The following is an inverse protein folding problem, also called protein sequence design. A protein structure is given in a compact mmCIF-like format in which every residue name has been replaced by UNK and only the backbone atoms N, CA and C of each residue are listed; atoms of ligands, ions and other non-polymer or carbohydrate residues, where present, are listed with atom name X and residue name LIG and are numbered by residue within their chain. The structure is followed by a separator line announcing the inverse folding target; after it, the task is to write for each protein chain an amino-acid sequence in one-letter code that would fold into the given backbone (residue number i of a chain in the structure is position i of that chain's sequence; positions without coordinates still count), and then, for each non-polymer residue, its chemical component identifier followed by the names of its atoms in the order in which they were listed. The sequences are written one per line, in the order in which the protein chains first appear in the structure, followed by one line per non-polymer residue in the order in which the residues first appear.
data_IF_480373652420
#
_entry.id   IF_480373652420
#
_cell.length_a   1.000
_cell.length_b   1.000
_cell.length_c   1.000
_cell.angle_alpha   90.00
_cell.angle_beta   90.00
_cell.angle_gamma   90.00
#
_symmetry.space_group_name_H-M   'P 1'
#
loop_
_entity.id
_entity.type
_entity.pdbx_description
1 polymer ?
#
# COMPACT_ATOMS: atom_id res chain seq x y z
N UNK A 1 -32.85 14.54 45.98
CA UNK A 1 -32.37 13.07 45.94
C UNK A 1 -31.17 12.67 46.71
N UNK A 2 -32.18 11.19 47.10
CA UNK A 2 -31.11 11.11 48.44
C UNK A 2 -29.89 10.13 48.42
N UNK A 3 -29.20 10.58 49.17
CA UNK A 3 -27.87 9.91 49.71
C UNK A 3 -28.04 8.15 50.31
N UNK A 4 -27.40 7.58 49.97
CA UNK A 4 -27.40 5.99 50.39
C UNK A 4 -26.50 5.34 49.25
N UNK A 5 -25.43 4.07 49.19
CA UNK A 5 -25.10 3.23 50.27
C UNK A 5 -23.73 2.89 50.07
N UNK A 6 -22.84 2.40 51.52
CA UNK A 6 -21.87 2.15 51.36
C UNK A 6 -22.16 0.67 51.09
N UNK A 7 -21.23 -0.33 50.51
CA UNK A 7 -20.77 -1.37 51.22
C UNK A 7 -19.06 -1.87 51.13
N UNK A 8 -18.26 -2.08 51.68
CA UNK A 8 -17.11 -2.46 52.63
C UNK A 8 -17.13 -4.12 52.10
N UNK A 9 -15.97 -5.07 51.95
CA UNK A 9 -15.77 -5.93 52.33
C UNK A 9 -14.87 -6.83 50.65
N UNK A 10 -13.80 -7.53 50.66
CA UNK A 10 -12.85 -7.95 52.10
C UNK A 10 -11.71 -8.30 51.75
N UNK A 11 -10.53 -8.34 52.61
CA UNK A 11 -9.24 -8.46 51.97
C UNK A 11 -9.01 -10.66 52.02
N UNK A 12 -8.76 -10.73 51.32
CA UNK A 12 -7.54 -11.83 51.89
C UNK A 12 -6.58 -11.72 50.97
N UNK A 13 -5.22 -11.57 52.05
CA UNK A 13 -4.04 -11.83 52.26
C UNK A 13 -3.54 -13.28 52.34
N UNK A 14 -2.41 -14.22 51.98
CA UNK A 14 -1.72 -14.58 52.48
C UNK A 14 -0.95 -15.61 51.26
N UNK A 15 0.47 -15.13 51.48
CA UNK A 15 1.66 -16.36 51.66
C UNK A 15 1.97 -17.18 49.91
N UNK A 16 3.17 -17.57 49.70
CA UNK A 16 4.51 -16.50 49.99
C UNK A 16 5.52 -17.85 49.11
N UNK A 17 6.86 -17.36 49.04
CA UNK A 17 8.15 -18.18 48.65
C UNK A 17 8.00 -18.86 47.26
N UNK A 18 8.96 -19.19 46.87
CA UNK A 18 11.02 -18.76 46.47
C UNK A 18 11.45 -19.23 45.40
N UNK A 19 12.84 -18.61 45.14
CA UNK A 19 13.59 -19.21 44.33
C UNK A 19 13.48 -18.23 43.00
N UNK A 20 15.23 -17.29 43.17
CA UNK A 20 16.28 -17.58 43.57
C UNK A 20 17.16 -18.62 42.74
N UNK A 21 17.64 -18.03 41.33
CA UNK A 21 18.88 -18.82 41.18
C UNK A 21 19.34 -17.61 40.16
N UNK A 22 20.35 -17.13 41.14
CA UNK A 22 21.87 -16.38 40.42
C UNK A 22 22.68 -16.94 39.77
N UNK A 23 23.20 -15.86 38.90
CA UNK A 23 24.28 -16.36 37.82
C UNK A 23 24.65 -14.84 37.84
N UNK A 24 26.06 -14.30 37.86
CA UNK A 24 26.62 -13.35 37.77
C UNK A 24 27.39 -13.41 35.97
N UNK A 25 27.71 -11.95 35.84
CA UNK A 25 28.33 -11.59 34.60
C UNK A 25 30.04 -11.83 34.61
N UNK A 26 30.73 -12.40 34.07
CA UNK A 26 32.29 -12.56 34.05
C UNK A 26 32.59 -11.68 32.79
N UNK A 27 33.71 -10.59 33.29
CA UNK A 27 34.20 -9.84 32.87
C UNK A 27 35.37 -10.26 32.23
N UNK A 28 35.96 -9.49 31.04
CA UNK A 28 37.10 -9.09 30.36
C UNK A 28 38.47 -10.20 30.28
N UNK A 29 38.52 -10.28 29.11
CA UNK A 29 40.37 -10.03 28.67
C UNK A 29 39.77 -9.44 26.82
N UNK A 30 40.42 -8.24 26.39
CA UNK A 30 42.39 -7.56 26.82
C UNK A 30 42.72 -7.45 25.48
N UNK A 31 42.64 -6.72 24.74
CA UNK A 31 43.49 -6.52 23.84
C UNK A 31 43.77 -4.72 22.68
N UNK A 32 44.41 -4.06 23.48
CA UNK A 32 44.93 -2.80 23.59
C UNK A 32 45.84 -2.84 22.09
N UNK A 33 45.94 -2.87 20.77
CA UNK A 33 47.05 -1.78 20.52
C UNK A 33 46.76 -1.38 18.64
N UNK A 34 46.95 0.18 18.52
CA UNK A 34 47.81 0.63 17.12
C UNK A 34 46.54 1.28 16.28
N UNK A 35 46.28 2.54 16.99
CA UNK A 35 46.08 3.72 16.05
C UNK A 35 47.31 3.53 14.40
N UNK A 36 47.57 3.86 13.20
CA UNK A 36 48.20 3.82 12.27
C UNK A 36 47.54 4.88 11.46
N UNK A 37 47.19 6.22 11.23
CA UNK A 37 47.06 6.76 10.05
C UNK A 37 47.94 6.82 8.87
N UNK A 38 47.14 6.69 7.50
CA UNK A 38 47.85 7.14 6.51
C UNK A 38 47.02 8.15 5.24
N UNK A 39 47.03 9.28 6.06
CA UNK A 39 47.13 10.13 4.70
C UNK A 39 47.93 10.30 3.30
N UNK A 40 47.33 10.37 2.24
CA UNK A 40 48.54 10.28 1.15
C UNK A 40 47.24 11.21 0.42
N UNK A 41 48.02 12.18 -0.50
CA UNK A 41 47.09 13.59 -0.59
C UNK A 41 46.57 13.57 -2.47
N UNK A 42 45.57 14.26 -2.77
CA UNK A 42 45.37 15.23 -3.35
C UNK A 42 45.12 15.05 -5.04
N UNK A 43 43.73 15.78 -5.12
CA UNK A 43 43.68 16.28 -6.79
C UNK A 43 42.60 17.34 -6.29
N UNK A 44 42.57 18.40 -6.33
CA UNK A 44 41.59 19.39 -6.13
C UNK A 44 40.85 19.04 -7.81
N UNK A 45 39.71 20.21 -7.63
CA UNK A 45 38.66 20.42 -8.06
C UNK A 45 38.16 20.87 -9.43
N UNK A 46 37.43 20.11 -10.07
CA UNK A 46 36.72 20.64 -11.26
C UNK A 46 34.83 21.67 -10.63
N UNK A 47 35.26 22.37 -10.58
CA UNK A 47 33.64 23.03 -10.67
C UNK A 47 32.74 23.54 -12.12
N UNK A 48 31.85 23.80 -11.85
CA UNK A 48 30.43 23.26 -12.98
C UNK A 48 30.66 23.51 -14.38
N UNK A 49 29.84 22.32 -15.40
CA UNK A 49 29.08 22.80 -16.00
C UNK A 49 27.68 22.81 -16.42
N UNK A 50 27.18 23.83 -17.06
CA UNK A 50 25.98 24.27 -16.55
C UNK A 50 24.72 22.93 -17.12
N UNK A 51 23.58 23.09 -17.07
CA UNK A 51 22.32 22.59 -17.03
C UNK A 51 21.84 22.50 -18.88
N UNK A 52 21.84 21.53 -19.73
CA UNK A 52 20.46 21.94 -20.38
C UNK A 52 20.04 20.48 -20.32
N UNK A 53 18.86 20.42 -20.72
CA UNK A 53 17.91 19.31 -20.28
C UNK A 53 17.87 18.25 -21.22
N UNK A 54 18.54 16.65 -20.28
CA UNK A 54 18.49 15.45 -21.04
C UNK A 54 16.92 15.08 -21.27
N UNK A 55 16.20 15.26 -22.46
CA UNK A 55 15.27 14.51 -23.33
C UNK A 55 14.63 13.11 -22.39
N UNK A 56 13.32 13.66 -22.61
CA UNK A 56 12.21 12.68 -22.41
C UNK A 56 13.20 10.94 -22.81
N UNK A 57 12.71 10.46 -21.67
CA UNK A 57 13.01 9.00 -22.07
C UNK A 57 10.94 8.66 -22.59
N UNK A 58 11.17 8.57 -24.27
CA UNK A 58 10.56 8.38 -25.22
C UNK A 58 10.40 6.90 -24.78
N UNK A 59 9.23 6.00 -24.16
CA UNK A 59 8.61 5.50 -23.84
C UNK A 59 7.66 4.79 -25.01
N UNK A 60 8.67 4.83 -26.10
CA UNK A 60 7.45 4.81 -27.79
C UNK A 60 6.29 3.80 -27.55
N UNK A 61 5.41 4.42 -27.46
CA UNK A 61 4.01 4.12 -28.02
C UNK A 61 4.02 3.71 -29.30
N UNK A 62 4.88 2.30 -29.52
CA UNK A 62 4.02 1.79 -30.75
C UNK A 62 2.97 1.02 -30.85
N UNK A 63 2.56 1.99 -31.54
CA UNK A 63 0.94 1.47 -32.27
C UNK A 63 1.83 0.92 -33.11
N UNK A 64 1.69 -0.93 -33.30
CA UNK A 64 1.78 -1.70 -34.15
C UNK A 64 0.15 -1.85 -34.55
N UNK A 65 0.01 -1.77 -35.94
CA UNK A 65 -0.89 -2.44 -36.75
C UNK A 65 -1.04 -3.59 -36.34
N UNK A 66 -2.32 -4.10 -35.24
CA UNK A 66 -2.50 -5.56 -35.37
C UNK A 66 -2.99 -6.07 -36.35
N UNK A 67 -1.89 -6.87 -36.75
CA UNK A 67 -2.45 -8.38 -38.13
C UNK A 67 -3.36 -8.38 -37.74
N UNK A 68 -4.68 -8.63 -38.76
CA UNK A 68 -5.73 -9.75 -38.85
C UNK A 68 -4.24 -10.94 -39.42
N UNK A 69 -4.60 -11.87 -39.36
CA UNK A 69 -6.04 -12.80 -39.29
C UNK A 69 -6.08 -13.93 -38.82
N UNK A 70 -6.86 -14.09 -37.21
CA UNK A 70 -7.67 -15.11 -36.79
C UNK A 70 -8.65 -15.12 -37.16
N UNK A 71 -8.98 -16.19 -38.08
CA UNK A 71 -10.20 -16.43 -38.43
C UNK A 71 -10.93 -17.27 -37.37
N UNK A 72 -11.45 -16.15 -36.65
CA UNK A 72 -12.71 -16.85 -35.97
C UNK A 72 -13.74 -17.70 -36.54
N UNK A 73 -13.84 -19.26 -36.13
CA UNK A 73 -14.94 -19.98 -36.43
C UNK A 73 -15.86 -19.43 -37.06
N UNK A 74 -16.26 -19.06 -38.41
CA UNK A 74 -17.81 -18.57 -38.45
C UNK A 74 -18.61 -19.53 -37.43
N UNK A 75 -19.39 -19.50 -36.21
CA UNK A 75 -20.26 -19.77 -35.22
C UNK A 75 -20.84 -18.78 -35.80
N UNK A 76 -22.01 -19.23 -36.45
CA UNK A 76 -23.10 -18.71 -37.33
C UNK A 76 -23.41 -17.53 -35.89
N UNK A 77 -23.27 -16.87 -36.59
CA UNK A 77 -23.67 -15.07 -35.47
C UNK A 77 -25.25 -15.56 -34.62
N UNK A 78 -25.14 -15.11 -33.24
CA UNK A 78 -26.29 -16.29 -32.81
C UNK A 78 -27.95 -15.34 -33.59
N UNK A 79 -27.51 -14.05 -34.48
CA UNK A 79 -28.89 -13.83 -35.33
C UNK A 79 -29.18 -14.57 -36.77
N UNK A 80 -27.68 -15.39 -37.06
CA UNK A 80 -27.98 -16.13 -38.34
C UNK A 80 -28.45 -17.22 -37.79
N UNK A 81 -27.93 -18.06 -36.45
CA UNK A 81 -29.13 -19.52 -36.19
C UNK A 81 -30.25 -19.05 -36.03
N UNK A 82 -30.41 -17.81 -35.14
CA UNK A 82 -32.03 -17.75 -35.14
C UNK A 82 -33.16 -17.15 -36.58
N UNK A 83 -32.30 -16.53 -37.21
CA UNK A 83 -32.72 -16.34 -38.54
C UNK A 83 -33.18 -17.92 -39.82
N UNK A 84 -31.95 -18.81 -39.69
CA UNK A 84 -32.21 -19.69 -40.56
C UNK A 84 -32.99 -20.86 -39.87
N UNK A 85 -33.85 -20.73 -38.34
CA UNK A 85 -34.74 -21.18 -37.76
C UNK A 85 -36.11 -20.61 -38.26
N UNK A 86 -36.25 -19.44 -38.78
CA UNK A 86 -37.45 -18.68 -39.08
C UNK A 86 -38.22 -19.07 -40.59
N UNK A 87 -37.60 -19.87 -41.60
CA UNK A 87 -38.31 -19.66 -42.76
C UNK A 87 -38.68 -20.97 -43.23
N UNK A 88 -37.97 -22.09 -43.06
CA UNK A 88 -38.65 -23.37 -43.77
C UNK A 88 -39.48 -23.82 -42.63
N UNK A 89 -40.58 -24.97 -42.85
CA UNK A 89 -41.20 -25.77 -42.48
C UNK A 89 -42.24 -25.55 -40.56
N UNK A 90 -43.27 -24.78 -40.58
CA UNK A 90 -43.93 -25.07 -39.50
C UNK A 90 -45.19 -25.84 -39.99
N UNK A 91 -44.57 -27.80 -39.96
CA UNK A 91 -45.00 -29.22 -40.46
C UNK A 91 -46.18 -29.03 -39.13
N UNK A 92 -46.14 -28.32 -38.03
CA UNK A 92 -47.60 -28.08 -36.98
C UNK A 92 -48.93 -27.82 -37.84
N UNK A 93 -48.92 -27.23 -38.96
CA UNK A 93 -49.58 -26.79 -40.09
C UNK A 93 -50.26 -28.41 -40.61
N UNK A 94 -49.28 -29.04 -40.99
CA UNK A 94 -50.10 -30.38 -42.15
C UNK A 94 -50.75 -30.87 -40.86
N UNK A 95 -50.58 -31.35 -39.71
CA UNK A 95 -51.40 -32.45 -38.65
C UNK A 95 -52.48 -31.07 -38.51
N UNK A 96 -52.54 -30.09 -38.38
CA UNK A 96 -53.97 -29.12 -38.16
C UNK A 96 -54.70 -28.86 -39.01
N UNK A 97 -54.22 -28.74 -40.19
CA UNK A 97 -54.67 -28.89 -41.09
C UNK A 97 -55.77 -29.95 -41.48
N UNK A 98 -55.37 -31.02 -41.53
CA UNK A 98 -55.87 -32.39 -41.59
C UNK A 98 -56.77 -32.36 -40.56
N UNK A 99 -56.55 -32.04 -39.05
CA UNK A 99 -57.54 -31.95 -38.30
C UNK A 99 -58.81 -31.17 -38.38
N UNK A 100 -58.13 -29.72 -39.32
CA UNK A 100 -59.53 -28.91 -39.64
C UNK A 100 -60.06 -29.19 -40.33
N UNK A 101 -59.60 -30.14 -41.58
CA UNK A 101 -60.26 -31.19 -42.65
C UNK A 101 -61.81 -32.05 -42.27
N UNK A 102 -61.13 -32.69 -41.07
CA UNK A 102 -61.73 -33.67 -40.56
C UNK A 102 -63.22 -32.66 -39.83
N UNK A 103 -62.54 -31.80 -38.97
CA UNK A 103 -63.47 -30.93 -38.52
C UNK A 103 -64.53 -30.11 -39.52
N UNK A 104 -64.07 -29.68 -40.69
CA UNK A 104 -64.89 -29.29 -41.28
C UNK A 104 -65.69 -30.44 -42.25
N UNK A 105 -65.25 -31.90 -42.46
CA UNK A 105 -66.00 -32.88 -42.81
C UNK A 105 -67.22 -33.36 -42.01
N UNK A 106 -67.12 -33.21 -40.75
CA UNK A 106 -67.73 -33.36 -39.72
C UNK A 106 -68.92 -32.44 -39.76
N UNK A 107 -68.56 -31.39 -39.99
CA UNK A 107 -69.69 -30.20 -39.78
C UNK A 107 -70.23 -30.10 -41.23
N UNK A 108 -70.03 -30.22 -42.19
CA UNK A 108 -70.99 -30.16 -43.18
C UNK A 108 -71.46 -31.65 -43.65
N UNK A 109 -71.36 -32.66 -42.92
CA UNK A 109 -71.63 -34.17 -43.27
C UNK A 109 -73.52 -33.48 -42.79
N UNK A 110 -74.27 -34.79 -43.04
CA UNK A 110 -75.49 -34.57 -43.17
C UNK A 110 -76.48 -35.39 -42.14
N UNK A 111 -76.44 -34.60 -41.24
CA UNK A 111 -77.28 -34.89 -39.87
C UNK A 111 -78.91 -35.94 -39.80
N UNK A 112 -78.49 -36.39 -38.73
CA UNK A 112 -80.01 -37.30 -38.79
C UNK A 112 -81.15 -36.42 -37.82
N UNK A 113 -82.47 -36.33 -38.31
CA UNK A 113 -83.38 -35.93 -37.41
C UNK A 113 -83.49 -36.35 -36.13
N UNK A 114 -83.81 -35.85 -34.81
CA UNK A 114 -84.24 -36.36 -33.66
C UNK A 114 -82.69 -37.46 -33.11
N UNK A 115 -81.72 -37.17 -33.72
CA UNK A 115 -80.16 -37.81 -33.21
C UNK A 115 -79.26 -37.76 -33.31
N UNK A 116 -78.13 -37.87 -32.89
CA UNK A 116 -76.65 -37.46 -32.47
C UNK A 116 -75.91 -37.91 -33.38
N UNK A 117 -76.05 -38.42 -34.36
CA UNK A 117 -75.15 -39.16 -35.25
C UNK A 117 -75.80 -38.85 -36.51
N UNK A 118 -74.10 -38.55 -37.54
CA UNK A 118 -74.20 -37.84 -38.86
C UNK A 118 -73.24 -38.71 -39.51
N UNK A 119 -73.83 -38.74 -41.30
CA UNK A 119 -73.56 -39.34 -42.13
C UNK A 119 -72.61 -38.97 -42.83
N UNK A 120 -71.34 -39.37 -42.94
CA UNK A 120 -69.70 -39.42 -42.80
C UNK A 120 -69.19 -40.28 -44.19
N UNK A 121 -69.02 -39.79 -45.28
CA UNK A 121 -68.09 -40.42 -46.39
C UNK A 121 -66.94 -41.44 -45.72
N UNK A 122 -67.28 -42.58 -45.44
CA UNK A 122 -66.26 -43.33 -44.69
C UNK A 122 -64.85 -43.42 -44.88
N UNK A 123 -64.45 -43.76 -46.57
CA UNK A 123 -63.38 -43.38 -47.31
C UNK A 123 -62.35 -42.26 -47.06
N UNK A 124 -63.17 -41.19 -47.23
CA UNK A 124 -62.41 -40.06 -47.15
C UNK A 124 -61.74 -39.51 -45.56
N UNK A 125 -63.05 -39.90 -44.46
CA UNK A 125 -62.78 -39.85 -43.19
C UNK A 125 -61.84 -40.75 -42.80
N UNK A 126 -61.70 -41.95 -43.24
CA UNK A 126 -60.02 -43.15 -42.64
C UNK A 126 -59.51 -41.73 -43.79
N UNK A 127 -58.93 -42.00 -44.53
CA UNK A 127 -57.84 -41.48 -45.72
C UNK A 127 -57.25 -39.77 -44.41
N UNK A 128 -58.34 -39.29 -43.91
CA UNK A 128 -57.84 -37.71 -43.15
C UNK A 128 -57.44 -38.26 -42.12
N UNK A 129 -57.72 -39.70 -41.49
CA UNK A 129 -57.53 -40.35 -40.11
C UNK A 129 -55.99 -40.68 -40.28
N UNK A 130 -55.40 -40.82 -41.76
CA UNK A 130 -54.21 -42.28 -41.57
C UNK A 130 -53.44 -40.71 -42.11
N UNK A 131 -53.53 -39.56 -42.90
CA UNK A 131 -52.76 -38.39 -43.31
C UNK A 131 -52.20 -37.94 -41.72
N UNK A 132 -53.54 -37.57 -40.89
CA UNK A 132 -53.11 -37.00 -39.33
C UNK A 132 -52.38 -38.06 -38.27
N UNK A 133 -52.65 -39.57 -38.62
CA UNK A 133 -51.59 -40.48 -38.16
C UNK A 133 -50.10 -39.88 -38.61
N UNK A 134 -49.86 -39.86 -40.21
CA UNK A 134 -48.96 -40.21 -40.37
C UNK A 134 -47.45 -38.62 -40.19
N UNK A 135 -48.95 -37.89 -39.98
CA UNK A 135 -48.07 -36.14 -39.82
C UNK A 135 -47.73 -36.24 -38.11
N UNK A 136 -48.13 -37.25 -36.78
CA UNK A 136 -48.31 -36.72 -35.70
C UNK A 136 -46.82 -36.96 -35.22
N UNK A 137 -46.39 -38.04 -36.08
CA UNK A 137 -45.14 -38.34 -34.99
C UNK A 137 -44.04 -37.19 -35.48
N UNK A 138 -43.77 -36.79 -36.79
CA UNK A 138 -42.68 -35.50 -37.35
C UNK A 138 -43.16 -34.59 -36.66
N UNK A 139 -44.16 -33.99 -35.97
CA UNK A 139 -44.45 -32.91 -34.99
C UNK A 139 -43.78 -33.19 -33.91
N UNK A 140 -44.01 -34.45 -33.15
CA UNK A 140 -43.41 -34.93 -32.26
C UNK A 140 -42.16 -34.78 -31.94
N UNK A 141 -41.07 -35.10 -33.24
CA UNK A 141 -39.92 -35.22 -33.04
C UNK A 141 -39.36 -34.30 -33.46
N UNK A 142 -39.73 -32.83 -33.90
CA UNK A 142 -39.62 -31.40 -33.78
C UNK A 142 -39.72 -30.95 -32.52
N UNK A 143 -40.72 -30.90 -31.81
CA UNK A 143 -41.00 -30.65 -30.68
C UNK A 143 -39.85 -31.29 -29.94
N UNK A 144 -39.62 -32.50 -29.81
CA UNK A 144 -39.05 -32.82 -28.72
C UNK A 144 -37.21 -32.45 -29.45
N UNK A 145 -36.97 -32.29 -30.99
CA UNK A 145 -35.66 -31.51 -31.16
C UNK A 145 -35.68 -30.02 -30.45
N UNK A 146 -36.63 -29.06 -31.19
CA UNK A 146 -37.11 -27.82 -30.12
C UNK A 146 -36.40 -27.85 -28.79
N UNK A 147 -37.04 -28.41 -27.63
CA UNK A 147 -36.92 -28.76 -26.64
C UNK A 147 -35.45 -28.95 -26.60
N UNK A 148 -35.27 -30.37 -26.82
CA UNK A 148 -33.19 -30.66 -26.73
C UNK A 148 -32.62 -29.40 -27.27
N UNK A 149 -32.69 -28.27 -28.31
CA UNK A 149 -31.97 -27.34 -28.72
C UNK A 149 -31.96 -26.23 -27.92
N UNK A 150 -33.12 -26.01 -27.06
CA UNK A 150 -33.62 -24.88 -25.89
C UNK A 150 -32.67 -25.18 -24.87
N UNK A 151 -32.96 -26.66 -24.06
CA UNK A 151 -32.02 -27.10 -23.48
C UNK A 151 -30.58 -26.99 -23.40
N UNK A 152 -30.10 -27.35 -24.55
CA UNK A 152 -28.56 -27.06 -24.85
C UNK A 152 -27.93 -25.79 -24.66
N UNK A 153 -28.80 -24.88 -25.46
CA UNK A 153 -28.64 -23.26 -25.46
C UNK A 153 -28.73 -23.14 -23.72
N UNK A 154 -29.49 -22.88 -23.08
CA UNK A 154 -29.95 -22.94 -21.56
C UNK A 154 -28.10 -23.59 -20.80
N UNK A 155 -27.95 -24.81 -20.99
CA UNK A 155 -26.91 -24.97 -20.50
C UNK A 155 -25.57 -24.60 -21.13
N UNK A 156 -25.30 -24.05 -22.09
CA UNK A 156 -24.27 -23.33 -22.87
C UNK A 156 -24.25 -21.89 -22.17
N UNK A 157 -25.46 -21.23 -21.70
CA UNK A 157 -25.47 -20.09 -21.40
C UNK A 157 -25.04 -19.91 -19.84
N UNK A 158 -25.77 -21.66 -19.10
CA UNK A 158 -25.08 -21.70 -17.86
C UNK A 158 -23.85 -21.74 -17.66
N UNK A 159 -22.41 -22.28 -18.80
CA UNK A 159 -21.51 -22.31 -18.51
C UNK A 159 -20.57 -21.01 -18.82
N UNK A 160 -21.04 -20.40 -19.77
CA UNK A 160 -20.80 -19.20 -20.14
C UNK A 160 -21.28 -18.14 -18.18
N UNK A 161 -22.34 -18.06 -18.35
CA UNK A 161 -22.24 -17.01 -16.98
C UNK A 161 -21.73 -18.04 -15.81
N UNK A 162 -21.12 -19.40 -15.66
CA UNK A 162 -20.91 -19.31 -14.67
C UNK A 162 -18.72 -18.92 -14.94
N UNK A 163 -18.45 -19.23 -16.33
CA UNK A 163 -17.51 -18.68 -16.51
C UNK A 163 -17.13 -17.40 -16.14
N UNK A 164 -17.89 -16.83 -16.51
CA UNK A 164 -17.89 -15.21 -16.78
C UNK A 164 -17.69 -15.11 -14.61
N UNK A 165 -18.56 -15.20 -14.10
CA UNK A 165 -18.40 -15.52 -12.62
C UNK A 165 -17.24 -15.76 -12.49
N UNK A 166 -16.27 -16.84 -12.26
CA UNK A 166 -15.39 -17.11 -11.79
C UNK A 166 -14.60 -16.20 -12.23
N UNK A 167 -14.54 -15.58 -13.63
CA UNK A 167 -13.26 -14.54 -14.18
C UNK A 167 -13.43 -13.31 -13.40
N UNK A 168 -14.83 -12.86 -13.00
CA UNK A 168 -15.09 -11.30 -11.70
C UNK A 168 -15.04 -12.00 -10.89
N UNK A 169 -15.06 -13.32 -10.28
CA UNK A 169 -14.40 -13.02 -8.56
C UNK A 169 -13.17 -13.26 -8.77
N UNK A 170 -12.29 -14.00 -9.56
CA UNK A 170 -10.73 -14.28 -9.24
C UNK A 170 -9.99 -12.39 -9.66
N UNK A 171 -10.56 -11.58 -10.61
CA UNK A 171 -10.59 -9.97 -10.75
C UNK A 171 -10.71 -9.35 -9.31
N UNK A 172 -12.00 -9.73 -9.22
CA UNK A 172 -12.30 -9.00 -7.56
C UNK A 172 -11.34 -9.45 -6.41
N UNK A 173 -10.80 -10.26 -6.37
CA UNK A 173 -9.69 -11.11 -5.30
C UNK A 173 -8.93 -10.49 -5.76
N UNK A 174 -7.82 -10.15 -7.12
CA UNK A 174 -6.92 -9.66 -7.65
C UNK A 174 -6.61 -8.27 -6.77
N UNK A 175 -8.01 -7.18 -7.74
CA UNK A 175 -7.99 -6.39 -7.27
C UNK A 175 -8.02 -5.96 -5.92
N UNK A 176 -8.60 -6.62 -4.69
CA UNK A 176 -8.31 -6.36 -3.25
C UNK A 176 -7.06 -7.28 -3.11
N UNK A 177 -6.13 -7.70 -3.24
CA UNK A 177 -5.18 -7.97 -2.80
C UNK A 177 -3.80 -6.79 -3.24
N UNK A 178 -4.05 -6.39 -4.67
CA UNK A 178 -3.49 -5.32 -5.22
C UNK A 178 -3.73 -4.26 -4.38
N UNK A 179 -4.90 -3.49 -3.94
CA UNK A 179 -5.57 -2.80 -3.13
C UNK A 179 -4.70 -2.54 -1.97
N UNK A 180 -4.76 -4.04 -0.82
CA UNK A 180 -4.34 -4.20 0.32
C UNK A 180 -2.81 -3.76 0.20
N UNK A 181 -2.22 -4.73 -0.81
CA UNK A 181 -0.47 -4.65 -0.78
C UNK A 181 -0.20 -3.26 -1.06
N UNK A 182 -0.65 -2.25 -1.83
CA UNK A 182 -0.48 -0.80 -2.12
C UNK A 182 -0.59 0.37 -1.00
N UNK A 183 -2.01 0.07 0.55
CA UNK A 183 -2.45 0.21 1.41
C UNK A 183 -1.45 0.21 2.59
N UNK A 184 -0.75 -1.16 2.20
CA UNK A 184 0.40 -1.19 3.58
C UNK A 184 1.73 -0.77 2.65
N UNK A 185 2.27 -0.77 1.64
CA UNK A 185 2.97 0.17 1.13
C UNK A 185 2.71 1.76 1.42
N UNK A 186 2.10 2.74 1.33
CA UNK A 186 1.44 4.03 1.79
C UNK A 186 1.63 3.81 3.32
N UNK A 187 1.23 3.31 4.46
CA UNK A 187 1.41 3.12 5.53
C UNK A 187 2.85 2.87 6.13
N UNK A 188 3.47 1.84 5.43
CA UNK A 188 4.83 2.12 5.69
C UNK A 188 5.81 3.11 5.33
N UNK A 189 5.44 3.79 4.15
CA UNK A 189 6.28 4.47 3.60
C UNK A 189 5.75 6.26 4.65
N UNK A 190 4.66 5.91 4.55
CA UNK A 190 3.83 7.45 5.93
C UNK A 190 4.83 7.05 7.13
N UNK A 191 5.20 5.62 7.63
CA UNK A 191 5.96 5.70 9.12
C UNK A 191 7.73 5.94 8.21
N UNK A 192 7.82 5.49 7.86
CA UNK A 192 9.19 6.12 7.37
C UNK A 192 9.29 7.37 7.46
N UNK A 193 9.01 8.08 6.66
CA UNK A 193 8.44 9.62 7.08
C UNK A 193 8.27 10.62 8.45
N UNK A 194 7.37 9.82 9.20
CA UNK A 194 7.32 10.09 10.35
C UNK A 194 8.63 9.52 11.28
N UNK A 195 9.07 8.57 11.45
CA UNK A 195 10.25 8.04 12.06
C UNK A 195 11.40 9.19 11.65
N UNK A 196 11.94 9.50 9.81
CA UNK A 196 12.90 10.05 9.90
C UNK A 196 12.47 11.54 10.44
N UNK A 197 11.46 11.47 10.31
CA UNK A 197 11.57 13.64 11.05
C UNK A 197 11.63 13.58 12.54
N UNK A 198 11.20 12.46 13.30
CA UNK A 198 11.31 12.12 14.85
C UNK A 198 12.91 12.44 14.90
N UNK A 199 13.45 11.27 13.91
CA UNK A 199 15.09 11.44 14.01
C UNK A 199 15.73 12.82 13.91
N UNK A 200 15.17 13.34 12.35
CA UNK A 200 15.65 14.80 12.52
C UNK A 200 15.96 15.50 13.51
N UNK A 201 14.52 15.70 14.38
CA UNK A 201 13.68 16.58 15.41
C UNK A 201 15.51 16.23 16.77
N UNK A 202 15.19 15.11 16.86
CA UNK A 202 16.66 14.34 17.66
C UNK A 202 18.00 14.71 17.67
N UNK A 203 18.38 14.97 16.44
CA UNK A 203 19.54 15.15 16.05
C UNK A 203 19.95 16.52 16.49
N UNK A 204 19.02 17.70 15.83
CA UNK A 204 18.60 18.89 15.62
C UNK A 204 18.71 19.07 17.23
N UNK A 205 18.44 18.57 18.12
CA UNK A 205 18.17 18.70 19.45
C UNK A 205 19.37 18.63 20.36
N UNK A 206 20.35 17.25 19.69
CA UNK A 206 21.51 16.96 20.36
C UNK A 206 22.33 17.66 19.84
N UNK A 207 22.34 18.20 18.58
CA UNK A 207 23.67 19.18 17.92
C UNK A 207 23.26 20.71 18.81
N UNK A 208 22.13 21.10 18.84
CA UNK A 208 21.73 22.10 19.92
C UNK A 208 22.34 22.00 21.10
N UNK A 209 22.28 20.99 21.68
CA UNK A 209 22.89 21.10 23.00
C UNK A 209 24.27 20.92 23.50
N UNK A 210 24.78 20.39 22.33
CA UNK A 210 26.31 19.95 22.16
C UNK A 210 26.86 21.69 21.90
N UNK A 211 26.15 22.10 20.94
CA UNK A 211 26.95 23.61 20.98
C UNK A 211 26.59 24.66 21.76
N UNK A 212 25.20 24.78 22.65
CA UNK A 212 25.23 25.38 23.92
C UNK A 212 26.39 24.87 25.12
N UNK A 213 26.63 23.76 24.94
CA UNK A 213 27.77 23.05 26.33
C UNK A 213 29.28 23.42 25.11
N UNK A 214 29.22 23.63 24.14
CA UNK A 214 30.57 23.75 23.78
C UNK A 214 30.43 25.50 23.77
N UNK A 215 29.58 26.09 23.52
CA UNK A 215 30.15 27.70 23.66
C UNK A 215 30.10 27.73 25.13
N UNK A 216 29.63 27.21 26.30
CA UNK A 216 29.62 27.78 27.50
C UNK A 216 30.82 27.03 28.12
N UNK A 217 31.30 26.37 27.74
CA UNK A 217 32.91 25.38 28.01
C UNK A 217 33.68 26.51 27.62
N UNK A 218 33.68 27.02 26.13
CA UNK A 218 34.25 27.64 25.64
C UNK A 218 34.90 29.29 26.65
N UNK A 219 33.25 30.16 26.95
CA UNK A 219 33.36 30.99 27.67
C UNK A 219 34.04 30.89 28.95
N UNK A 220 33.40 30.00 29.48
CA UNK A 220 34.07 29.46 31.13
C UNK A 220 35.52 29.74 31.13
N UNK A 221 36.50 28.84 29.86
CA UNK A 221 37.37 28.64 29.55
C UNK A 221 38.21 29.88 29.31
N UNK A 222 37.57 31.18 28.73
CA UNK A 222 37.85 32.40 28.69
C UNK A 222 37.99 33.25 29.80
N UNK A 223 36.96 33.43 30.88
CA UNK A 223 37.21 33.47 31.67
C UNK A 223 37.96 32.83 32.97
N UNK A 224 38.48 32.20 33.09
CA UNK A 224 39.56 31.48 33.81
C UNK A 224 40.88 31.81 33.48
N UNK A 225 41.35 31.81 32.14
CA UNK A 225 42.02 32.44 31.56
C UNK A 225 42.39 33.75 31.82
N UNK A 226 41.67 34.58 31.81
CA UNK A 226 41.49 36.06 31.90
C UNK A 226 41.86 36.45 33.25
N UNK A 227 41.30 35.57 34.04
CA UNK A 227 41.48 35.89 35.24
C UNK A 227 42.57 35.04 36.01
N UNK A 228 42.74 34.28 35.38
CA UNK A 228 44.92 33.75 35.73
C UNK A 228 45.68 35.11 35.38
N UNK A 229 45.34 35.54 34.00
CA UNK A 229 46.28 36.28 33.64
C UNK A 229 46.03 37.74 34.59
N UNK A 230 44.91 38.18 35.12
CA UNK A 230 44.66 38.71 36.10
C UNK A 230 45.32 38.94 37.52
N UNK A 231 45.83 37.85 37.87
CA UNK A 231 46.17 37.34 39.15
C UNK A 231 47.68 37.60 38.47
N UNK A 232 48.40 37.17 37.45
CA UNK A 232 49.76 37.64 37.49
C UNK A 232 49.95 39.24 36.61
N UNK A 233 49.19 39.89 36.15
CA UNK A 233 48.91 41.03 36.34
C UNK A 233 49.15 41.61 37.18
N UNK A 234 48.51 41.26 38.62
CA UNK A 234 48.35 41.85 39.89
C UNK A 234 49.51 41.66 40.72
N UNK A 235 50.43 40.66 40.53
CA UNK A 235 51.63 40.59 40.54
C UNK A 235 52.89 41.22 40.31
N UNK A 236 52.51 41.23 39.28
CA UNK A 236 53.98 42.19 38.18
C UNK A 236 53.57 43.53 38.85
N UNK A 237 52.33 44.21 39.03
CA UNK A 237 51.82 45.68 39.55
C UNK A 237 52.64 45.70 41.53
N UNK A 238 52.86 44.38 41.69
CA UNK A 238 52.62 44.43 43.28
C UNK A 238 54.71 44.93 43.20
N UNK A 239 55.11 44.02 42.35
CA UNK A 239 56.99 43.88 42.53
C UNK A 239 57.21 45.19 41.91
N UNK A 240 56.64 45.51 40.89
CA UNK A 240 56.81 47.23 40.66
C UNK A 240 56.84 48.31 41.10
N UNK A 241 55.34 48.03 42.26
CA UNK A 241 55.18 49.27 43.51
C UNK A 241 56.52 48.59 44.32
N UNK A 242 56.64 47.75 44.75
CA UNK A 242 58.12 47.23 45.75
C UNK A 242 59.27 47.68 45.34
N UNK A 243 59.40 47.55 43.82
CA UNK A 243 60.77 48.01 43.03
C UNK A 243 61.05 49.80 43.20
N UNK A 244 59.64 50.06 43.30
CA UNK A 244 59.57 51.91 43.05
C UNK A 244 59.86 52.08 44.83
N UNK A 245 59.00 51.51 45.64
CA UNK A 245 59.36 52.00 46.95
C UNK A 245 60.73 51.97 47.69
N UNK A 246 61.66 50.68 47.18
CA UNK A 246 62.93 51.00 46.83
C UNK A 246 63.78 52.04 46.40
N UNK A 247 63.73 51.96 45.20
CA UNK A 247 64.22 53.13 44.78
C UNK A 247 64.16 54.42 45.31
N UNK A 248 62.57 54.84 45.67
CA UNK A 248 62.36 56.09 46.67
C UNK A 248 63.09 55.64 47.93
N UNK A 249 63.19 54.78 48.65
CA UNK A 249 64.34 55.03 50.01
C UNK A 249 65.83 54.58 49.97
N UNK A 250 65.67 54.56 48.66
CA UNK A 250 67.43 54.74 48.14
C UNK A 250 67.25 56.33 47.94
N UNK A 251 66.88 56.79 47.07
CA UNK A 251 66.82 58.08 46.66
C UNK A 251 66.73 59.21 47.65
N UNK A 252 66.05 58.97 48.78
CA UNK A 252 66.27 59.61 50.73
C UNK A 252 67.51 59.39 51.16
N UNK A 253 68.51 58.69 50.87
CA UNK A 253 69.43 57.76 51.17
C UNK A 253 70.83 58.60 50.03
N UNK A 254 70.12 60.24 49.84
CA UNK A 254 71.33 60.89 49.21
C UNK A 254 73.05 60.99 50.25
N UNK A 255 74.01 59.88 49.67
CA UNK A 255 75.26 59.72 50.09
C UNK A 255 76.21 61.29 50.10
N UNK A 256 75.47 62.10 49.60
CA UNK A 256 76.27 63.73 49.80
C UNK A 256 75.96 64.54 51.24
N UNK A 257 74.98 63.81 52.11
CA UNK A 257 74.90 64.44 53.23
C UNK A 257 75.49 63.30 54.44
N UNK A 258 76.12 62.09 54.10
CA UNK A 258 76.14 61.21 54.84
C UNK A 258 77.72 61.57 55.12
N UNK A 259 78.45 62.49 54.24
CA UNK A 259 79.94 62.80 54.09
C UNK A 259 80.31 64.23 55.43
N UNK A 260 79.31 65.08 55.25
CA UNK A 260 79.08 66.11 56.26
C UNK A 260 79.40 65.67 57.62
N UNK A 261 78.58 64.47 58.35
CA UNK A 261 78.78 63.67 59.71
C UNK A 261 80.39 63.04 59.82
N UNK A 262 81.01 63.28 59.03
CA UNK A 262 82.33 62.19 59.63
C UNK A 262 83.57 63.08 59.67
N UNK A 263 83.28 64.61 59.40
CA UNK A 263 84.79 65.27 59.68
C UNK A 263 84.60 66.72 60.35
N UNK A 264 84.12 66.42 61.50
CA UNK A 264 84.93 67.70 63.04
C UNK A 264 84.22 66.77 63.93
N UNK A 265 84.84 65.94 64.31
CA UNK A 265 85.87 65.79 65.92
C UNK A 265 86.96 65.10 66.18
N UNK A 266 87.48 66.15 66.65
CA UNK A 266 89.27 66.67 66.96
C UNK A 266 89.81 66.85 65.81
#
# INVERSE_FOLDING_TARGET
MSNTETTDADITDKTDKTEETTGMPSENTGADSKESSQVKPGSEPAEPTEAEPNKESNGKSNHKPADKPGKEPEALTSQQMIAQLNAEDYKGSELMDVLAEIEALISQARSLPMSPFVLVNKAQALSLLDSAREAMPADIRMANQIVAGANAVIERAQEEANEILAKAQSKSEQIQADAHARADELINKERIVVMAQDRAEQVIEKATKIAENQTSGADKYCEDKLAELEGILRKMQEQSAAGRKVLKERAKFDPETASEMKETHD
#
